data_IF_206084378172
#
_entry.id   IF_206084378172
#
_cell.length_a   1.000
_cell.length_b   1.000
_cell.length_c   1.000
_cell.angle_alpha   90.00
_cell.angle_beta   90.00
_cell.angle_gamma   90.00
#
_symmetry.space_group_name_H-M   'P 1'
#
loop_
_entity.id
_entity.type
_entity.pdbx_description
1 polymer ?
#
# COMPACT_ATOMS: atom_id res chain seq x y z
N UNK A 1 18.62 34.04 15.95
CA UNK A 1 19.85 33.51 15.35
C UNK A 1 18.79 32.39 14.18
N UNK A 2 18.39 32.62 13.69
CA UNK A 2 17.60 32.31 12.16
C UNK A 2 18.15 32.04 11.17
N UNK A 3 18.23 30.76 10.33
CA UNK A 3 18.74 30.30 9.25
C UNK A 3 17.82 30.16 8.33
N UNK A 4 17.65 31.27 7.73
CA UNK A 4 16.37 30.84 6.14
C UNK A 4 17.02 30.04 5.34
N UNK A 5 16.56 28.83 5.02
CA UNK A 5 16.91 27.68 3.51
C UNK A 5 16.16 28.32 2.87
N UNK A 6 16.28 28.64 1.81
CA UNK A 6 15.77 29.03 0.45
C UNK A 6 15.29 27.80 -0.30
N UNK A 7 13.81 28.00 -0.88
CA UNK A 7 13.02 26.80 -1.88
C UNK A 7 13.66 26.15 -3.01
N UNK A 8 13.39 24.90 -2.84
CA UNK A 8 13.85 24.12 -4.23
C UNK A 8 13.25 24.93 -5.20
N UNK A 9 14.48 24.83 -6.72
CA UNK A 9 14.33 25.63 -8.11
C UNK A 9 13.41 24.67 -8.89
N UNK A 10 12.23 24.86 -8.98
CA UNK A 10 11.37 24.08 -10.03
C UNK A 10 11.98 23.22 -11.33
N UNK A 11 11.73 22.37 -11.64
CA UNK A 11 11.80 21.74 -13.17
C UNK A 11 12.18 22.43 -14.36
N UNK A 12 12.95 23.01 -14.34
CA UNK A 12 13.26 24.00 -15.91
C UNK A 12 12.40 23.62 -17.26
N UNK A 13 11.81 24.44 -17.61
CA UNK A 13 10.74 24.27 -18.78
C UNK A 13 11.90 23.77 -19.67
N UNK A 14 12.09 22.56 -20.36
CA UNK A 14 13.15 22.12 -21.69
C UNK A 14 12.15 23.07 -22.63
N UNK A 15 13.11 24.30 -23.05
CA UNK A 15 12.80 25.08 -24.46
C UNK A 15 12.30 24.18 -25.50
N UNK A 16 11.02 24.68 -25.64
CA UNK A 16 10.05 24.72 -27.59
C UNK A 16 11.32 25.24 -27.93
N UNK A 17 12.14 24.26 -28.78
CA UNK A 17 12.90 24.78 -30.27
C UNK A 17 12.18 25.12 -30.87
N UNK A 18 11.75 26.49 -31.28
CA UNK A 18 10.62 26.90 -32.07
C UNK A 18 11.95 26.93 -33.28
N UNK A 19 11.46 25.94 -34.23
CA UNK A 19 11.51 26.01 -35.39
C UNK A 19 11.04 27.56 -36.61
N UNK A 20 11.80 28.36 -36.18
CA UNK A 20 11.67 29.54 -37.01
C UNK A 20 12.41 29.19 -38.24
N UNK A 21 11.47 28.52 -39.38
CA UNK A 21 11.99 28.21 -40.58
C UNK A 21 11.72 29.56 -41.56
N UNK A 22 12.16 30.54 -41.45
CA UNK A 22 11.83 31.93 -42.57
C UNK A 22 11.64 31.13 -43.98
N UNK A 23 10.31 31.25 -44.22
CA UNK A 23 9.95 31.09 -45.46
C UNK A 23 10.32 32.55 -45.95
N UNK A 24 10.92 32.61 -46.60
CA UNK A 24 10.63 33.80 -47.64
C UNK A 24 9.66 33.45 -48.91
N UNK A 25 8.67 34.11 -48.62
CA UNK A 25 7.51 34.56 -50.01
C UNK A 25 8.68 34.98 -50.63
N UNK A 26 9.24 34.80 -51.39
CA UNK A 26 8.96 35.46 -52.54
C UNK A 26 7.87 36.05 -53.69
N UNK A 27 7.54 37.34 -53.85
CA UNK A 27 6.11 37.39 -54.43
C UNK A 27 5.92 37.23 -56.15
N UNK A 28 5.35 35.81 -56.26
CA UNK A 28 5.25 35.64 -57.54
C UNK A 28 4.33 36.65 -58.81
N UNK A 29 4.90 37.99 -58.46
CA UNK A 29 4.27 38.68 -59.36
C UNK A 29 5.15 38.58 -60.92
N UNK A 30 6.39 38.12 -60.84
CA UNK A 30 6.44 38.36 -62.14
C UNK A 30 6.57 37.39 -63.51
N UNK A 31 5.11 36.36 -63.25
CA UNK A 31 5.21 35.63 -64.42
C UNK A 31 3.75 35.85 -64.92
N UNK A 32 3.00 36.94 -65.01
CA UNK A 32 1.77 37.12 -65.61
C UNK A 32 1.84 38.82 -66.61
N UNK A 33 2.96 38.88 -66.71
CA UNK A 33 3.28 40.09 -67.49
C UNK A 33 3.65 39.63 -69.03
N UNK A 34 3.76 38.55 -69.42
CA UNK A 34 4.52 38.22 -71.08
C UNK A 34 3.42 37.21 -71.62
N UNK A 35 2.64 36.99 -71.23
CA UNK A 35 1.48 36.30 -71.99
C UNK A 35 0.85 37.15 -73.00
N UNK A 36 0.79 38.37 -72.82
CA UNK A 36 0.01 39.54 -73.68
C UNK A 36 1.01 39.81 -74.64
N UNK A 37 2.13 39.87 -74.69
CA UNK A 37 3.09 40.64 -75.46
C UNK A 37 2.68 39.24 -76.62
N UNK A 38 2.71 37.97 -76.67
CA UNK A 38 2.52 37.23 -77.72
C UNK A 38 0.63 37.38 -78.45
N UNK A 39 0.12 37.94 -77.57
CA UNK A 39 -1.34 38.11 -78.88
C UNK A 39 -1.78 39.56 -79.06
N UNK A 40 -1.03 39.99 -78.70
CA UNK A 40 -0.76 42.12 -79.50
C UNK A 40 -0.35 41.75 -80.62
N UNK A 41 0.83 40.69 -81.26
CA UNK A 41 0.89 40.53 -82.32
C UNK A 41 0.44 39.86 -83.72
N UNK A 42 -0.78 39.30 -82.93
CA UNK A 42 -1.86 38.61 -84.13
C UNK A 42 -2.92 39.27 -84.35
N UNK A 43 -3.14 41.14 -84.17
CA UNK A 43 -4.12 41.71 -84.51
C UNK A 43 -3.52 42.71 -85.25
N UNK A 44 -2.07 43.02 -86.18
CA UNK A 44 -2.08 44.00 -87.38
C UNK A 44 -1.64 43.29 -88.69
N UNK A 45 -2.73 42.45 -88.98
CA UNK A 45 -2.83 42.47 -90.93
C UNK A 45 -2.23 43.53 -91.15
N UNK A 46 -1.56 43.75 -92.11
CA UNK A 46 -1.23 44.70 -93.31
C UNK A 46 -0.06 45.35 -93.13
N UNK A 47 1.41 44.66 -93.48
CA UNK A 47 2.23 44.48 -94.34
C UNK A 47 3.16 43.41 -93.86
N UNK A 48 3.32 42.93 -95.35
CA UNK A 48 4.24 42.14 -95.98
C UNK A 48 5.77 42.91 -96.07
N UNK A 49 6.94 42.24 -95.24
CA UNK A 49 8.19 42.34 -95.75
C UNK A 49 8.78 41.74 -93.76
N UNK A 50 9.85 41.08 -94.47
CA UNK A 50 10.60 39.84 -93.49
C UNK A 50 10.80 40.03 -92.87
N UNK A 51 10.21 39.55 -91.98
CA UNK A 51 10.25 39.42 -89.89
C UNK A 51 12.02 38.81 -90.14
N UNK A 52 13.06 39.64 -89.69
CA UNK A 52 14.39 38.92 -89.54
C UNK A 52 14.32 37.48 -88.68
N UNK A 53 15.59 36.85 -89.53
CA UNK A 53 15.71 35.50 -89.27
C UNK A 53 15.75 35.45 -87.52
N UNK A 54 16.25 36.66 -86.84
CA UNK A 54 17.06 36.42 -85.83
C UNK A 54 15.58 36.46 -84.41
N UNK A 55 14.83 37.26 -84.68
CA UNK A 55 13.26 37.33 -84.42
C UNK A 55 12.61 36.21 -83.58
N UNK A 56 12.67 35.21 -84.47
CA UNK A 56 11.94 33.59 -84.92
C UNK A 56 12.94 32.75 -83.88
N UNK A 57 14.35 33.10 -83.95
CA UNK A 57 15.44 32.11 -83.14
C UNK A 57 15.41 32.66 -81.81
N UNK A 58 15.10 33.59 -81.41
CA UNK A 58 14.60 34.18 -79.87
C UNK A 58 13.67 33.44 -79.94
N UNK A 59 12.68 33.69 -80.33
CA UNK A 59 11.17 33.08 -80.18
C UNK A 59 10.99 31.46 -80.02
N UNK A 60 11.94 30.74 -80.30
CA UNK A 60 12.25 29.68 -80.42
C UNK A 60 13.00 29.16 -78.94
N UNK A 61 14.30 29.78 -78.89
CA UNK A 61 14.84 29.23 -77.57
C UNK A 61 14.00 29.87 -76.63
N UNK A 62 13.58 30.73 -76.59
CA UNK A 62 12.33 31.57 -75.01
C UNK A 62 11.38 30.19 -75.19
N UNK A 63 10.90 29.79 -76.36
CA UNK A 63 9.60 28.32 -76.11
C UNK A 63 10.53 27.27 -75.46
N UNK A 64 11.94 27.11 -75.83
CA UNK A 64 12.11 26.28 -75.21
C UNK A 64 12.30 26.14 -73.77
N UNK A 65 13.18 27.28 -73.18
CA UNK A 65 12.98 27.62 -72.08
C UNK A 65 11.68 27.73 -70.96
N UNK A 66 10.57 28.02 -71.84
CA UNK A 66 9.24 27.92 -70.89
C UNK A 66 8.57 26.87 -71.20
N UNK A 67 9.22 25.26 -72.13
CA UNK A 67 8.81 24.09 -71.76
C UNK A 67 10.13 23.51 -70.67
N UNK A 68 10.92 24.10 -70.75
CA UNK A 68 11.62 23.51 -69.85
C UNK A 68 11.22 23.96 -67.95
N UNK A 69 10.92 24.82 -68.18
CA UNK A 69 10.47 26.12 -66.53
C UNK A 69 9.17 25.01 -66.26
N UNK A 70 8.45 24.60 -67.42
CA UNK A 70 6.64 24.23 -67.39
C UNK A 70 6.94 23.18 -66.48
N UNK A 71 8.24 22.12 -67.52
CA UNK A 71 8.60 20.38 -66.98
C UNK A 71 8.46 20.83 -65.57
N UNK A 72 10.01 22.02 -64.91
CA UNK A 72 10.07 21.83 -63.20
C UNK A 72 9.39 22.44 -62.67
N UNK A 73 8.11 22.86 -62.71
CA UNK A 73 7.16 23.60 -62.11
C UNK A 73 6.41 22.30 -61.72
N UNK A 74 5.93 21.56 -62.92
CA UNK A 74 4.76 20.07 -62.50
C UNK A 74 5.73 19.68 -61.79
N UNK A 75 6.98 19.08 -61.96
CA UNK A 75 7.77 18.44 -60.49
C UNK A 75 7.73 18.92 -59.51
N UNK A 76 7.90 20.27 -59.22
CA UNK A 76 7.88 20.62 -57.82
C UNK A 76 5.74 20.88 -57.48
N UNK A 77 5.36 20.83 -58.16
CA UNK A 77 3.89 20.94 -57.45
C UNK A 77 3.76 18.80 -57.03
N UNK A 78 4.28 17.94 -57.97
CA UNK A 78 4.16 16.56 -57.69
C UNK A 78 4.59 16.58 -56.59
N UNK A 79 5.97 17.08 -56.45
CA UNK A 79 6.89 16.98 -55.23
C UNK A 79 6.02 17.67 -53.96
N UNK A 80 5.90 18.95 -53.96
CA UNK A 80 4.78 19.34 -52.99
C UNK A 80 3.46 18.97 -52.55
N UNK A 81 2.80 18.04 -53.48
CA UNK A 81 1.44 17.31 -53.10
C UNK A 81 2.32 15.93 -52.10
N UNK A 82 3.05 15.60 -52.98
CA UNK A 82 3.70 14.29 -52.31
C UNK A 82 4.37 14.47 -50.79
N UNK A 83 4.51 15.56 -50.19
CA UNK A 83 4.85 16.06 -48.92
C UNK A 83 4.03 16.90 -48.80
N UNK A 84 2.82 17.00 -48.75
CA UNK A 84 1.56 17.45 -48.36
C UNK A 84 0.93 16.21 -47.97
N UNK A 85 1.18 15.21 -48.85
CA UNK A 85 0.15 13.93 -47.88
C UNK A 85 0.57 13.46 -47.14
N UNK A 86 2.33 13.13 -47.42
CA UNK A 86 3.36 12.47 -45.74
C UNK A 86 3.38 13.04 -44.55
N UNK A 87 2.79 14.83 -44.88
CA UNK A 87 2.36 15.54 -43.68
C UNK A 87 1.23 14.97 -43.07
N UNK A 88 -0.07 14.94 -43.97
CA UNK A 88 -1.34 14.81 -43.33
C UNK A 88 -1.37 13.80 -42.62
N UNK A 89 -0.27 12.34 -43.34
CA UNK A 89 -0.30 11.02 -42.75
C UNK A 89 -0.22 11.07 -41.44
N UNK A 90 1.59 11.86 -41.17
CA UNK A 90 2.31 12.33 -39.69
C UNK A 90 1.14 13.06 -38.92
N UNK A 91 0.14 14.19 -39.24
CA UNK A 91 -0.66 14.43 -38.59
C UNK A 91 -1.53 13.81 -37.92
N UNK A 92 -2.36 12.74 -38.83
CA UNK A 92 -3.29 11.56 -38.19
C UNK A 92 -2.94 10.66 -37.51
N UNK A 93 -1.34 10.07 -37.56
CA UNK A 93 -0.85 9.43 -36.89
C UNK A 93 -0.41 10.25 -34.76
N UNK A 94 0.02 11.74 -35.07
CA UNK A 94 0.49 12.41 -34.23
C UNK A 94 -0.83 12.63 -33.25
N UNK A 95 -2.29 13.10 -33.90
CA UNK A 95 -3.42 13.19 -33.19
C UNK A 95 -3.72 11.93 -32.58
N UNK A 96 -3.19 10.66 -32.64
CA UNK A 96 -4.11 9.60 -32.21
C UNK A 96 -3.19 8.79 -31.46
N UNK A 97 -1.90 9.36 -31.45
CA UNK A 97 -0.94 9.05 -30.25
C UNK A 97 -1.27 10.03 -29.06
N UNK A 98 -1.40 11.25 -29.62
CA UNK A 98 -2.25 12.13 -28.74
C UNK A 98 -3.22 11.87 -27.65
N UNK A 99 -4.75 11.20 -28.24
CA UNK A 99 -5.71 10.91 -28.09
C UNK A 99 -5.42 9.66 -27.04
N UNK A 100 -4.25 8.80 -27.46
CA UNK A 100 -4.33 7.55 -26.34
C UNK A 100 -3.61 7.73 -25.49
N UNK A 101 -2.75 8.74 -25.59
CA UNK A 101 -1.53 9.51 -24.17
C UNK A 101 -2.62 9.97 -23.44
N UNK A 102 -3.70 11.14 -23.71
CA UNK A 102 -4.40 11.66 -23.21
C UNK A 102 -5.61 10.76 -22.44
N UNK A 103 -6.08 9.89 -22.88
CA UNK A 103 -6.84 8.64 -22.64
C UNK A 103 -6.39 7.94 -21.22
N UNK A 104 -4.66 7.74 -21.67
CA UNK A 104 -4.31 6.88 -20.51
C UNK A 104 -3.93 8.19 -19.17
N UNK A 105 -3.37 9.15 -19.52
CA UNK A 105 -3.29 10.15 -18.66
C UNK A 105 -4.57 10.42 -17.34
N UNK A 106 -5.49 10.43 -18.39
CA UNK A 106 -7.25 10.17 -17.50
C UNK A 106 -7.11 8.85 -16.79
N UNK A 107 -6.85 7.48 -17.26
CA UNK A 107 -6.75 7.12 -16.53
C UNK A 107 -6.15 6.83 -15.33
N UNK A 108 -5.06 7.11 -15.18
CA UNK A 108 -3.92 6.94 -14.47
C UNK A 108 -4.35 7.96 -12.97
N UNK A 109 -4.24 9.54 -13.36
CA UNK A 109 -5.17 10.13 -12.78
C UNK A 109 -6.81 9.96 -12.07
N UNK A 110 -7.25 9.02 -12.34
CA UNK A 110 -8.68 9.23 -12.06
C UNK A 110 -8.46 8.73 -10.50
N UNK A 111 -9.69 9.57 -9.68
CA UNK A 111 -9.53 9.25 -8.36
C UNK A 111 -10.79 9.03 -8.00
N UNK A 112 -11.45 8.18 -7.02
CA UNK A 112 -12.70 7.33 -6.53
C UNK A 112 -12.81 8.06 -5.32
N UNK A 113 -13.97 8.24 -4.58
CA UNK A 113 -14.55 7.98 -3.89
C UNK A 113 -14.25 7.02 -2.52
N UNK A 114 -14.01 6.68 -1.48
CA UNK A 114 -13.28 5.66 -0.99
C UNK A 114 -14.66 5.23 -0.21
N UNK A 115 -14.94 3.53 -0.22
CA UNK A 115 -16.34 3.43 0.31
C UNK A 115 -16.06 3.14 1.81
N UNK A 116 -17.12 2.61 2.70
CA UNK A 116 -16.93 2.08 3.80
C UNK A 116 -16.75 0.25 3.71
N UNK A 117 -15.58 0.08 4.32
CA UNK A 117 -15.19 -1.26 4.23
C UNK A 117 -15.29 -1.61 6.21
N UNK A 118 -15.72 -1.00 6.80
CA UNK A 118 -15.99 -0.75 8.00
C UNK A 118 -16.96 -2.11 8.10
N UNK A 119 -17.09 -2.92 9.59
CA UNK A 119 -18.04 -3.94 9.56
C UNK A 119 -18.41 -5.32 8.39
N UNK A 120 -18.00 -5.04 7.51
CA UNK A 120 -17.57 -6.17 6.59
C UNK A 120 -16.29 -7.19 6.93
N UNK A 121 -16.27 -8.44 6.51
CA UNK A 121 -14.90 -8.82 6.82
C UNK A 121 -13.75 -8.86 5.77
N UNK A 122 -12.56 -8.91 5.92
CA UNK A 122 -11.43 -9.08 5.12
C UNK A 122 -11.42 -8.91 3.50
N UNK A 123 -11.84 -10.39 3.36
CA UNK A 123 -12.44 -10.40 2.27
C UNK A 123 -13.39 -9.70 1.28
N UNK A 124 -14.63 -9.77 2.02
CA UNK A 124 -15.82 -8.67 1.46
C UNK A 124 -14.91 -7.14 0.62
N UNK A 125 -14.03 -6.50 1.54
CA UNK A 125 -13.51 -5.50 1.54
C UNK A 125 -12.74 -5.45 0.36
N UNK A 126 -11.67 -6.38 0.15
CA UNK A 126 -11.35 -7.12 -1.54
C UNK A 126 -12.15 -6.93 -2.33
N UNK A 127 -13.30 -7.94 -2.32
CA UNK A 127 -13.77 -8.24 -3.43
C UNK A 127 -14.91 -6.95 -4.02
N UNK A 128 -14.84 -5.98 -2.97
CA UNK A 128 -15.76 -4.56 -3.11
C UNK A 128 -15.60 -4.12 -4.61
N UNK A 129 -16.34 -3.87 -5.71
CA UNK A 129 -16.26 -3.66 -7.27
C UNK A 129 -15.65 -1.78 -7.02
N UNK A 130 -15.86 -1.20 -6.08
CA UNK A 130 -15.59 -0.13 -5.91
C UNK A 130 -13.22 0.05 -6.16
N UNK A 131 -13.02 -0.99 -5.06
CA UNK A 131 -12.06 -0.96 -4.46
C UNK A 131 -11.13 -1.66 -5.94
N UNK A 132 -11.87 -2.31 -6.86
CA UNK A 132 -11.58 -3.12 -8.33
C UNK A 132 -11.21 -2.37 -9.14
N UNK A 133 -12.56 -1.08 -9.18
CA UNK A 133 -12.50 -0.63 -10.57
C UNK A 133 -11.15 0.59 -10.53
N UNK A 134 -10.85 1.32 -9.29
CA UNK A 134 -9.48 2.05 -8.96
C UNK A 134 -8.43 1.15 -8.57
N UNK A 135 -8.15 -0.13 -8.54
CA UNK A 135 -7.09 -0.62 -8.66
C UNK A 135 -6.56 -0.44 -7.13
N UNK A 136 -7.35 0.03 -6.32
CA UNK A 136 -6.58 -0.10 -4.79
C UNK A 136 -6.40 -1.16 -4.02
N UNK A 137 -5.24 -0.55 -3.47
CA UNK A 137 -4.54 -2.27 -2.42
C UNK A 137 -4.91 -2.05 -1.39
N UNK A 138 -5.71 -2.96 -0.49
CA UNK A 138 -5.65 -3.38 0.90
C UNK A 138 -5.04 -3.80 1.55
N UNK A 139 -4.51 -3.39 2.42
CA UNK A 139 -3.41 -3.69 3.18
C UNK A 139 -4.54 -3.85 5.01
N UNK A 140 -3.70 -5.35 5.58
CA UNK A 140 -4.37 -5.20 6.83
C UNK A 140 -3.46 -4.93 7.94
N UNK A 141 -4.28 -4.20 9.27
CA UNK A 141 -3.30 -4.42 10.29
C UNK A 141 -4.61 -5.13 11.52
N UNK A 142 -3.83 -5.99 12.11
CA UNK A 142 -4.69 -6.31 13.30
C UNK A 142 -4.71 -5.56 14.37
N UNK A 143 -5.41 -5.51 15.54
CA UNK A 143 -5.91 -4.80 16.43
C UNK A 143 -6.37 -5.79 17.49
N UNK A 144 -6.39 -5.69 18.78
CA UNK A 144 -7.27 -6.37 20.09
C UNK A 144 -8.53 -6.22 20.16
N UNK A 145 -9.91 -6.09 19.63
CA UNK A 145 -11.34 -5.95 19.99
C UNK A 145 -12.03 -6.90 20.59
N UNK A 146 -13.30 -6.02 20.73
CA UNK A 146 -14.39 -7.12 21.31
C UNK A 146 -15.06 -7.44 20.21
N UNK A 147 -15.02 -7.34 18.99
CA UNK A 147 -15.30 -7.33 17.71
C UNK A 147 -15.38 -8.80 17.22
N UNK A 148 -15.94 -9.72 16.55
CA UNK A 148 -16.09 -10.96 16.25
C UNK A 148 -14.36 -11.00 15.78
N UNK A 149 -13.13 -12.21 15.76
CA UNK A 149 -12.11 -12.05 14.93
C UNK A 149 -12.40 -12.28 13.65
N UNK A 150 -11.52 -11.38 12.67
CA UNK A 150 -11.75 -10.64 10.87
C UNK A 150 -12.62 -9.98 10.81
N UNK A 151 -13.48 -9.41 11.44
CA UNK A 151 -14.31 -8.17 11.07
C UNK A 151 -13.10 -6.52 10.90
N UNK A 152 -13.06 -5.98 9.85
CA UNK A 152 -13.05 -4.70 9.78
C UNK A 152 -13.47 -3.28 10.78
N UNK A 153 -12.99 -3.17 11.58
CA UNK A 153 -13.28 -1.90 12.67
C UNK A 153 -12.74 -0.93 12.70
N UNK A 154 -12.20 -0.49 11.71
CA UNK A 154 -11.62 0.42 11.24
C UNK A 154 -10.95 0.52 10.05
N UNK A 155 -11.17 1.74 9.40
CA UNK A 155 -10.42 2.10 7.95
C UNK A 155 -9.35 2.84 7.60
N UNK A 156 -8.71 3.19 6.64
CA UNK A 156 -7.44 4.71 6.28
C UNK A 156 -7.08 4.52 5.22
N UNK A 157 -7.70 5.61 4.14
CA UNK A 157 -8.45 6.52 4.82
C UNK A 157 -10.25 6.23 5.04
N UNK A 158 -10.51 7.44 5.68
CA UNK A 158 -11.71 7.13 5.98
C UNK A 158 -12.77 7.32 5.23
N UNK A 159 -14.27 6.25 4.80
CA UNK A 159 -15.17 6.40 4.18
C UNK A 159 -15.55 7.76 3.48
N UNK A 160 -15.66 8.26 1.96
CA UNK A 160 -15.90 9.41 1.55
C UNK A 160 -14.55 10.25 1.53
N UNK A 161 -13.44 9.28 1.41
CA UNK A 161 -12.38 10.60 1.65
C UNK A 161 -11.89 10.13 -0.26
N UNK A 162 -11.55 11.03 -0.90
CA UNK A 162 -11.06 10.90 -2.44
C UNK A 162 -9.44 10.11 -2.74
N UNK A 163 -9.59 9.19 -3.38
CA UNK A 163 -8.40 8.48 -3.30
C UNK A 163 -8.26 8.16 -4.99
N UNK A 164 -6.98 8.36 -5.27
CA UNK A 164 -6.48 8.02 -6.36
C UNK A 164 -6.24 6.47 -7.27
N UNK A 165 -6.19 6.08 -7.98
CA UNK A 165 -6.20 5.01 -8.72
C UNK A 165 -4.64 3.99 -7.97
N UNK A 166 -4.61 3.00 -8.39
CA UNK A 166 -3.96 2.36 -7.72
C UNK A 166 -3.42 2.49 -6.01
N UNK A 167 -3.99 3.07 -5.06
CA UNK A 167 -3.43 3.94 -4.28
C UNK A 167 -3.47 3.02 -2.68
N UNK A 168 -3.54 3.21 -2.01
CA UNK A 168 -3.79 2.31 -0.72
C UNK A 168 -4.56 2.13 0.04
N UNK A 169 -5.64 1.06 0.70
CA UNK A 169 -6.66 1.44 1.80
C UNK A 169 -5.96 0.41 2.73
N UNK A 170 -5.41 1.37 4.32
CA UNK A 170 -5.54 0.08 5.29
C UNK A 170 -6.50 -0.20 6.20
N UNK A 171 -7.19 -1.48 6.58
CA UNK A 171 -7.83 -2.39 7.47
C UNK A 171 -7.74 -2.47 8.46
N UNK A 172 -8.35 -2.18 9.31
CA UNK A 172 -7.59 -2.64 10.95
C UNK A 172 -9.11 -3.27 11.13
N UNK A 173 -8.68 -4.50 10.93
CA UNK A 173 -9.03 -6.38 11.78
C UNK A 173 -9.00 -6.36 13.06
N UNK A 174 -10.26 -6.98 13.72
CA UNK A 174 -10.39 -7.19 14.65
C UNK A 174 -9.87 -8.52 14.97
N UNK A 175 -8.95 -9.06 16.37
CA UNK A 175 -8.21 -10.10 16.56
C UNK A 175 -8.45 -10.23 17.98
N UNK A 176 -8.84 -11.41 18.48
CA UNK A 176 -8.82 -12.01 19.60
C UNK A 176 -7.84 -11.95 20.92
N UNK A 177 -8.35 -11.04 22.10
CA UNK A 177 -7.06 -11.01 22.96
C UNK A 177 -6.35 -12.27 23.09
N UNK A 178 -5.35 -12.28 23.21
CA UNK A 178 -4.51 -13.42 23.60
C UNK A 178 -5.10 -13.82 25.04
N UNK A 179 -5.00 -15.00 25.41
CA UNK A 179 -5.86 -15.85 26.72
C UNK A 179 -4.43 -15.13 28.01
N UNK A 180 -5.33 -14.81 28.96
CA UNK A 180 -4.54 -14.54 30.23
C UNK A 180 -3.35 -15.37 30.58
N UNK A 181 -1.68 -15.20 30.74
CA UNK A 181 -1.17 -16.16 31.34
C UNK A 181 -1.45 -17.12 32.45
N UNK A 182 -1.02 -18.21 32.12
CA UNK A 182 -1.06 -18.92 33.63
C UNK A 182 -0.34 -18.27 34.73
N UNK A 183 -0.74 -18.47 35.99
CA UNK A 183 -0.18 -17.83 37.08
C UNK A 183 -0.39 -18.70 38.12
N UNK A 184 0.51 -18.70 39.24
CA UNK A 184 -0.11 -19.00 40.69
C UNK A 184 -1.14 -18.37 41.68
N UNK A 185 -2.14 -19.03 41.88
CA UNK A 185 -3.55 -18.64 42.25
C UNK A 185 -3.68 -19.21 43.46
N UNK A 186 -3.05 -18.95 44.74
CA UNK A 186 -3.66 -19.35 45.49
C UNK A 186 -5.40 -19.48 45.68
N UNK A 187 -5.07 -21.58 46.20
CA UNK A 187 -6.67 -22.34 46.63
C UNK A 187 -6.98 -22.14 48.13
N UNK A 188 -5.97 -22.35 48.57
CA UNK A 188 -5.67 -22.42 50.12
C UNK A 188 -4.80 -21.56 50.61
N UNK A 189 -5.29 -20.93 51.71
CA UNK A 189 -4.17 -20.51 52.61
C UNK A 189 -4.75 -20.18 54.18
N UNK A 190 -3.20 -20.46 55.22
CA UNK A 190 -3.91 -20.31 56.36
C UNK A 190 -2.79 -19.95 57.74
N UNK A 191 -3.12 -19.33 58.19
CA UNK A 191 -1.69 -18.97 59.32
C UNK A 191 -1.91 -19.21 60.71
N UNK A 192 -1.35 -19.54 61.72
CA UNK A 192 -1.47 -19.85 63.01
C UNK A 192 0.09 -20.52 63.58
N UNK A 193 -0.18 -21.27 64.85
CA UNK A 193 0.74 -21.82 65.88
C UNK A 193 0.73 -22.93 66.37
N UNK A 194 1.74 -23.61 66.79
CA UNK A 194 1.43 -25.32 67.26
C UNK A 194 1.13 -26.11 66.36
N UNK A 195 0.56 -27.26 67.06
CA UNK A 195 0.22 -28.16 66.28
C UNK A 195 -1.06 -28.02 65.97
N UNK A 196 -1.71 -28.66 64.09
CA UNK A 196 -2.68 -28.35 63.69
C UNK A 196 -3.44 -29.13 62.46
N UNK A 197 -4.17 -30.02 62.45
CA UNK A 197 -4.71 -30.25 61.26
C UNK A 197 -5.42 -29.22 60.88
N UNK A 198 -5.34 -28.82 59.32
CA UNK A 198 -6.00 -28.21 58.61
C UNK A 198 -7.63 -28.45 58.27
N UNK A 199 -7.75 -27.38 57.59
CA UNK A 199 -9.35 -27.62 56.74
C UNK A 199 -8.71 -28.75 55.58
N UNK A 200 -9.71 -28.99 54.69
CA UNK A 200 -9.67 -30.06 54.03
C UNK A 200 -9.50 -28.66 52.49
N UNK A 201 -8.84 -29.14 51.42
CA UNK A 201 -8.87 -28.45 49.90
C UNK A 201 -8.96 -29.58 48.80
N UNK A 202 -9.60 -28.88 47.86
CA UNK A 202 -9.20 -29.61 46.78
C UNK A 202 -8.40 -28.63 45.55
N UNK A 203 -6.85 -29.72 45.38
CA UNK A 203 -6.40 -29.88 44.47
C UNK A 203 -6.73 -30.26 43.12
N UNK A 204 -7.05 -29.42 42.06
CA UNK A 204 -7.64 -30.05 40.93
C UNK A 204 -6.48 -30.68 39.84
N UNK A 205 -7.23 -31.57 39.15
CA UNK A 205 -6.30 -32.68 38.46
C UNK A 205 -5.23 -32.08 37.08
N UNK A 206 -4.53 -32.46 36.36
CA UNK A 206 -3.65 -31.85 35.73
C UNK A 206 -2.96 -30.52 35.95
N UNK A 207 -3.08 -30.21 36.98
CA UNK A 207 -2.40 -28.39 37.25
C UNK A 207 -0.79 -28.85 38.20
N UNK A 208 -0.34 -27.60 37.70
CA UNK A 208 1.31 -27.62 38.83
C UNK A 208 0.51 -26.94 39.78
N UNK A 209 1.08 -27.65 40.82
CA UNK A 209 1.10 -27.00 42.46
C UNK A 209 2.38 -27.12 43.09
N UNK A 210 2.22 -26.09 43.94
CA UNK A 210 3.27 -25.61 45.02
C UNK A 210 2.24 -25.47 46.37
N UNK A 211 3.22 -25.55 47.69
CA UNK A 211 3.11 -25.01 48.38
C UNK A 211 4.29 -24.00 49.11
N UNK A 212 3.95 -23.12 49.10
CA UNK A 212 4.78 -21.54 49.95
C UNK A 212 4.46 -21.76 51.08
N UNK A 213 5.38 -21.82 52.78
CA UNK A 213 4.98 -21.99 53.76
C UNK A 213 6.47 -20.67 53.93
N UNK A 214 6.55 -20.31 55.49
CA UNK A 214 6.99 -19.42 56.40
C UNK A 214 7.37 -20.18 57.80
N UNK A 215 8.01 -20.19 58.21
CA UNK A 215 7.95 -20.57 60.22
C UNK A 215 8.96 -19.96 60.54
N UNK A 216 8.58 -19.81 61.34
CA UNK A 216 9.41 -18.98 62.91
C UNK A 216 9.23 -19.59 63.96
N UNK A 217 9.83 -19.37 65.20
CA UNK A 217 10.07 -20.18 66.63
C UNK A 217 11.50 -20.67 66.36
N UNK A 218 11.53 -21.61 66.82
CA UNK A 218 13.31 -22.57 67.50
C UNK A 218 12.97 -23.83 67.37
N UNK A 219 11.43 -24.22 66.97
CA UNK A 219 10.66 -25.74 67.05
C UNK A 219 11.34 -26.34 65.94
N UNK A 220 11.21 -27.72 66.42
CA UNK A 220 11.20 -28.31 64.45
C UNK A 220 9.88 -28.57 64.33
N UNK A 221 9.88 -27.66 63.21
CA UNK A 221 8.39 -27.69 62.20
C UNK A 221 8.19 -28.57 61.11
N UNK A 222 7.11 -28.71 61.34
CA UNK A 222 6.62 -30.10 59.79
C UNK A 222 5.18 -30.06 59.51
N UNK A 223 5.46 -30.16 57.81
CA UNK A 223 4.21 -29.98 57.43
C UNK A 223 4.38 -31.04 56.29
N UNK A 224 2.86 -31.72 56.61
CA UNK A 224 2.06 -33.09 55.98
C UNK A 224 1.50 -33.11 54.85
N UNK A 225 1.31 -33.13 53.62
CA UNK A 225 0.12 -33.33 52.88
C UNK A 225 -0.63 -35.06 53.01
N UNK A 226 -1.39 -34.56 53.73
CA UNK A 226 -2.68 -36.25 53.72
C UNK A 226 -4.08 -36.47 53.09
N UNK A 227 -4.22 -37.44 52.44
CA UNK A 227 -5.69 -37.27 51.43
C UNK A 227 -6.26 -37.91 52.77
N UNK A 228 -7.89 -37.25 53.35
CA UNK A 228 -8.37 -37.62 54.09
C UNK A 228 -8.81 -39.31 54.19
N UNK A 229 -8.87 -40.29 52.94
CA UNK A 229 -8.98 -41.66 53.05
C UNK A 229 -7.17 -42.57 53.09
N UNK A 230 -6.78 -41.99 53.79
CA UNK A 230 -5.51 -42.59 54.44
C UNK A 230 -5.57 -42.71 55.47
N UNK A 231 -6.25 -42.11 56.89
CA UNK A 231 -6.50 -41.87 58.10
C UNK A 231 -5.64 -41.14 58.54
N UNK A 232 -6.07 -40.88 60.02
CA UNK A 232 -5.21 -40.11 60.83
C UNK A 232 -3.48 -40.53 61.51
N UNK A 233 -3.01 -41.68 61.27
CA UNK A 233 -1.79 -42.37 60.97
C UNK A 233 -1.19 -42.55 60.04
N UNK A 234 -1.55 -42.04 58.74
CA UNK A 234 -0.42 -41.64 57.89
C UNK A 234 0.30 -40.86 57.98
N UNK A 235 1.46 -41.45 57.70
CA UNK A 235 2.68 -39.81 57.54
C UNK A 235 2.13 -39.16 56.06
N UNK A 236 1.39 -39.14 55.59
CA UNK A 236 1.26 -38.64 54.19
C UNK A 236 2.66 -38.63 52.96
N UNK A 237 2.61 -36.99 52.93
CA UNK A 237 3.61 -36.72 51.75
C UNK A 237 4.44 -35.80 52.65
N UNK A 238 5.45 -35.90 53.27
CA UNK A 238 6.53 -34.88 54.23
C UNK A 238 7.10 -33.23 53.75
N UNK A 239 6.75 -32.72 53.23
CA UNK A 239 6.62 -31.14 52.47
C UNK A 239 7.72 -30.35 53.24
N UNK A 240 7.96 -30.51 54.40
CA UNK A 240 9.28 -29.44 55.56
C UNK A 240 9.36 -30.22 56.61
N UNK A 241 10.45 -30.96 57.02
CA UNK A 241 10.69 -30.71 58.50
C UNK A 241 12.24 -30.12 58.83
N UNK A 242 11.88 -28.96 59.49
CA UNK A 242 13.55 -27.77 59.48
C UNK A 242 13.03 -27.32 60.97
N UNK A 243 14.27 -27.14 61.59
CA UNK A 243 14.20 -26.63 62.83
C UNK A 243 14.77 -24.82 62.68
N UNK A 244 14.02 -24.03 63.23
CA UNK A 244 14.26 -22.91 63.66
C UNK A 244 13.27 -22.05 62.23
N UNK A 245 13.68 -20.94 62.13
CA UNK A 245 13.19 -20.10 61.24
C UNK A 245 13.44 -20.33 59.61
N UNK A 246 12.25 -20.66 59.09
CA UNK A 246 12.23 -20.97 58.01
C UNK A 246 11.52 -20.79 56.85
N UNK A 247 12.00 -20.57 55.55
CA UNK A 247 10.78 -19.83 54.21
C UNK A 247 11.00 -20.61 53.14
N UNK A 248 10.18 -21.59 52.29
CA UNK A 248 10.52 -22.08 51.21
C UNK A 248 9.25 -22.45 50.60
N UNK A 249 9.24 -23.02 49.46
CA UNK A 249 8.10 -23.05 48.43
C UNK A 249 8.71 -25.15 47.68
N UNK A 250 7.55 -25.71 48.17
CA UNK A 250 7.67 -26.62 47.68
C UNK A 250 6.75 -27.35 46.48
N UNK A 251 7.22 -28.03 45.82
CA UNK A 251 6.36 -28.53 44.60
C UNK A 251 5.39 -30.00 44.73
N UNK A 252 4.60 -30.26 44.64
CA UNK A 252 3.41 -31.41 45.02
C UNK A 252 3.03 -32.03 43.36
N UNK A 253 3.93 -32.61 43.17
CA UNK A 253 4.07 -33.40 41.57
C UNK A 253 2.75 -34.64 42.00
N UNK A 254 2.36 -34.35 40.44
CA UNK A 254 1.05 -35.74 40.30
C UNK A 254 -0.04 -35.71 41.73
N UNK A 255 -0.05 -34.64 42.45
CA UNK A 255 -1.34 -34.43 43.36
C UNK A 255 -2.62 -34.09 43.12
N UNK A 256 -3.60 -34.84 43.27
CA UNK A 256 -5.38 -34.47 43.02
C UNK A 256 -5.89 -34.97 43.80
N UNK A 257 -7.61 -34.48 44.07
CA UNK A 257 -8.06 -34.57 44.97
C UNK A 257 -8.57 -33.47 45.74
N UNK A 258 -8.64 -34.38 47.23
CA UNK A 258 -9.06 -33.48 48.20
C UNK A 258 -8.02 -34.14 49.16
N UNK A 259 -7.40 -32.59 50.10
CA UNK A 259 -5.72 -33.19 51.07
C UNK A 259 -6.34 -31.97 52.35
N UNK A 260 -5.52 -32.49 53.12
CA UNK A 260 -5.33 -31.51 54.40
C UNK A 260 -3.79 -31.38 54.32
N UNK A 261 -3.44 -30.48 55.35
CA UNK A 261 -2.12 -30.13 55.93
C UNK A 261 -2.48 -30.46 57.47
N UNK A 262 -1.44 -31.32 57.91
CA UNK A 262 -0.98 -31.76 59.10
C UNK A 262 0.21 -30.98 59.61
N UNK A 263 0.15 -29.79 60.23
CA UNK A 263 1.16 -28.80 60.25
C UNK A 263 1.48 -29.31 61.89
N UNK A 264 3.02 -29.10 62.18
CA UNK A 264 3.85 -29.12 63.42
C UNK A 264 4.32 -28.00 63.41
N UNK A 265 4.75 -27.03 64.58
CA UNK A 265 5.50 -26.10 64.80
C UNK A 265 5.37 -24.96 65.78
N UNK A 266 5.99 -24.14 65.38
CA UNK A 266 6.02 -22.88 66.07
C UNK A 266 5.25 -22.19 65.06
N UNK A 267 5.01 -20.37 64.80
CA UNK A 267 4.35 -19.71 64.42
C UNK A 267 4.38 -19.93 62.62
N UNK A 268 3.73 -20.18 61.64
CA UNK A 268 3.73 -20.47 60.45
C UNK A 268 2.45 -19.66 59.40
N UNK A 269 3.04 -19.14 58.21
CA UNK A 269 1.91 -19.40 57.17
C UNK A 269 2.56 -20.22 56.12
N UNK A 270 0.89 -20.08 55.76
CA UNK A 270 1.42 -21.60 54.69
C UNK A 270 0.10 -20.86 53.35
N UNK A 271 0.56 -21.43 52.02
CA UNK A 271 -0.61 -20.91 50.87
C UNK A 271 -0.37 -22.16 49.93
N UNK A 272 -1.46 -22.96 49.52
CA UNK A 272 -0.95 -23.81 48.75
C UNK A 272 -1.72 -23.14 47.03
N UNK A 273 -1.04 -23.13 46.10
CA UNK A 273 -1.24 -22.20 44.83
C UNK A 273 -0.69 -23.43 43.59
N UNK A 274 -1.78 -23.08 42.90
CA UNK A 274 -1.84 -24.03 41.76
C UNK A 274 -1.54 -22.84 40.59
N UNK A 275 -0.61 -23.37 39.23
CA UNK A 275 -0.46 -23.21 38.34
C UNK A 275 -1.69 -23.27 37.01
N UNK A 276 -2.32 -21.84 37.16
CA UNK A 276 -3.72 -21.72 36.28
C UNK A 276 -3.81 -20.38 35.80
N UNK A 277 -4.42 -20.30 34.69
CA UNK A 277 -5.50 -19.29 34.64
C UNK A 277 -6.33 -18.30 35.43
N UNK A 278 -5.74 -17.47 35.77
CA UNK A 278 -7.08 -16.74 36.68
C UNK A 278 -8.36 -16.55 36.62
#
# INVERSE_FOLDING_TARGET
>A
MATSVPPPSGPEAGGGGGFRGLVRRRPVAWLVGTAIVALIVGAAAGQADTAPRADLDEAKQANVRLTSANATLKQDVEDARARNATLEEARDKATREADNALAEARRITARGTVPSLVSGDVDEARDNSVVGDFEWKIRQQSRISGATPGTVIAQRPRPGATLARGAGITVVVAKKAPPKPKQWVTIYSLSGGGSRRTGEFRIPEGEKVRVRYSYGGDTNDTLQLKSPDEGDDSFGDLIVNEIGPYSGVSRLYGKSGTYYLDVMGGSWDIAVQVFKRP
#
